data_IF_912757604256
#
_entry.id   IF_912757604256
#
_cell.length_a   1.000
_cell.length_b   1.000
_cell.length_c   1.000
_cell.angle_alpha   90.00
_cell.angle_beta   90.00
_cell.angle_gamma   90.00
#
_symmetry.space_group_name_H-M   'P 1'
#
loop_
_entity.id
_entity.type
_entity.pdbx_description
1 polymer ?
#
# COMPACT_ATOMS: atom_id res chain seq x y z
N UNK A 1 -15.85 -53.21 -43.63
CA UNK A 1 -16.40 -53.92 -42.25
C UNK A 1 -15.72 -52.98 -41.17
N UNK A 2 -16.40 -52.04 -40.94
CA UNK A 2 -16.22 -51.11 -40.02
C UNK A 2 -17.34 -50.19 -39.78
N UNK A 3 -18.70 -50.79 -39.23
CA UNK A 3 -19.80 -50.33 -38.81
C UNK A 3 -20.61 -50.87 -37.56
N UNK A 4 -20.76 -50.07 -36.52
CA UNK A 4 -20.94 -51.21 -35.02
C UNK A 4 -20.19 -50.95 -33.88
N UNK A 5 -19.99 -49.91 -33.47
CA UNK A 5 -19.63 -49.58 -31.76
C UNK A 5 -19.49 -48.19 -31.82
N UNK A 6 -20.80 -47.65 -31.91
CA UNK A 6 -21.49 -46.50 -31.08
C UNK A 6 -22.67 -46.30 -30.23
N UNK A 7 -22.87 -48.00 -29.85
CA UNK A 7 -24.06 -47.33 -28.75
C UNK A 7 -23.95 -48.88 -28.07
N UNK A 8 -23.68 -47.65 -26.55
CA UNK A 8 -23.84 -48.73 -25.21
C UNK A 8 -23.18 -47.87 -24.22
N UNK A 9 -23.09 -46.89 -24.58
CA UNK A 9 -22.66 -45.69 -23.30
C UNK A 9 -23.41 -44.53 -22.83
N UNK A 10 -24.53 -44.95 -23.30
CA UNK A 10 -26.11 -44.27 -23.21
C UNK A 10 -26.85 -45.06 -22.26
N UNK A 11 -26.82 -44.37 -20.96
CA UNK A 11 -28.44 -44.60 -20.14
C UNK A 11 -27.84 -45.43 -19.01
N UNK A 12 -26.30 -45.50 -18.14
CA UNK A 12 -25.91 -45.99 -16.89
C UNK A 12 -26.55 -44.70 -15.60
N UNK A 13 -26.25 -43.47 -16.24
CA UNK A 13 -26.96 -42.31 -15.41
C UNK A 13 -28.57 -42.41 -15.62
N UNK A 14 -29.18 -42.50 -16.67
CA UNK A 14 -30.43 -42.74 -16.75
C UNK A 14 -31.22 -44.03 -16.24
N UNK A 15 -30.60 -44.92 -16.21
CA UNK A 15 -30.89 -45.99 -15.31
C UNK A 15 -30.98 -45.91 -14.13
N UNK A 16 -29.73 -44.99 -13.10
CA UNK A 16 -29.69 -44.72 -12.01
C UNK A 16 -31.00 -43.60 -11.72
N UNK A 17 -31.40 -42.29 -12.66
CA UNK A 17 -32.58 -41.86 -12.24
C UNK A 17 -33.54 -42.45 -12.47
N UNK A 18 -33.59 -43.44 -13.46
CA UNK A 18 -35.30 -44.15 -13.40
C UNK A 18 -35.15 -44.87 -12.36
N UNK A 19 -34.81 -45.40 -11.38
CA UNK A 19 -34.77 -46.43 -10.26
C UNK A 19 -35.74 -45.20 -9.00
N UNK A 20 -34.34 -44.34 -9.09
CA UNK A 20 -34.69 -43.64 -7.95
C UNK A 20 -36.61 -42.47 -8.30
N UNK A 21 -36.58 -42.61 -9.36
CA UNK A 21 -37.91 -42.17 -9.90
C UNK A 21 -39.26 -42.80 -9.52
N UNK A 22 -38.84 -44.49 -9.92
CA UNK A 22 -40.18 -45.30 -9.37
C UNK A 22 -39.56 -46.05 -7.75
N UNK A 23 -39.09 -45.48 -7.11
CA UNK A 23 -38.86 -45.36 -5.75
C UNK A 23 -39.19 -44.37 -5.16
N UNK A 24 -39.78 -43.58 -5.67
CA UNK A 24 -40.69 -42.61 -5.35
C UNK A 24 -42.19 -42.58 -5.57
N UNK A 25 -42.29 -43.94 -6.38
CA UNK A 25 -43.78 -43.88 -7.02
C UNK A 25 -44.34 -44.97 -6.51
N UNK A 26 -43.27 -45.83 -5.52
CA UNK A 26 -43.88 -46.98 -5.21
C UNK A 26 -44.34 -46.59 -3.11
N UNK A 27 -44.53 -46.08 -2.81
CA UNK A 27 -45.08 -45.90 -1.07
C UNK A 27 -44.85 -44.82 -0.38
N UNK A 28 -45.97 -44.10 0.10
CA UNK A 28 -46.14 -44.29 1.55
C UNK A 28 -47.58 -43.12 1.77
N UNK A 29 -48.43 -43.43 2.50
CA UNK A 29 -49.98 -42.88 2.77
C UNK A 29 -49.74 -41.25 3.59
N UNK A 30 -48.12 -40.93 3.47
CA UNK A 30 -47.55 -40.21 4.38
C UNK A 30 -47.31 -38.53 3.60
N UNK A 31 -48.24 -38.89 2.22
CA UNK A 31 -47.85 -37.83 1.16
C UNK A 31 -47.51 -36.56 2.34
N UNK A 32 -48.68 -36.19 2.56
CA UNK A 32 -48.25 -34.87 3.68
C UNK A 32 -47.03 -34.53 4.20
N UNK A 33 -46.05 -35.45 4.73
CA UNK A 33 -45.20 -35.21 5.83
C UNK A 33 -43.82 -34.85 4.32
N UNK A 34 -43.85 -35.41 3.09
CA UNK A 34 -43.22 -35.29 2.26
C UNK A 34 -43.16 -33.38 1.52
N UNK A 35 -44.75 -33.29 1.54
CA UNK A 35 -44.62 -31.81 1.17
C UNK A 35 -44.69 -30.90 1.83
N UNK A 36 -44.30 -31.20 3.08
CA UNK A 36 -43.61 -30.42 4.06
C UNK A 36 -42.29 -30.41 4.63
N UNK A 37 -41.68 -31.35 4.21
CA UNK A 37 -40.59 -31.44 4.13
C UNK A 37 -39.86 -30.65 2.76
N UNK A 38 -40.63 -30.59 1.39
CA UNK A 38 -40.32 -30.16 0.46
C UNK A 38 -40.68 -28.45 0.78
N UNK A 39 -41.42 -28.11 1.46
CA UNK A 39 -41.93 -27.00 1.89
C UNK A 39 -41.03 -26.25 2.50
N UNK A 40 -40.27 -26.63 3.38
CA UNK A 40 -39.22 -26.18 4.59
C UNK A 40 -37.91 -26.39 4.04
N UNK A 41 -37.55 -27.22 3.01
CA UNK A 41 -36.35 -27.21 2.09
C UNK A 41 -36.30 -25.69 1.55
N UNK A 42 -37.18 -25.58 0.85
CA UNK A 42 -37.69 -24.70 -0.31
C UNK A 42 -37.55 -22.85 0.68
N UNK A 43 -38.37 -22.91 1.44
CA UNK A 43 -38.41 -21.50 2.66
C UNK A 43 -37.05 -21.53 2.90
N UNK A 44 -36.09 -22.42 3.37
CA UNK A 44 -34.86 -22.47 4.19
C UNK A 44 -34.37 -21.89 2.43
N UNK A 45 -34.01 -22.39 1.31
CA UNK A 45 -33.49 -21.93 -0.10
C UNK A 45 -33.75 -20.57 -0.11
N UNK A 46 -34.93 -20.19 -0.02
CA UNK A 46 -35.41 -19.02 -0.12
C UNK A 46 -34.73 -17.54 0.81
N UNK A 47 -34.88 -18.10 2.39
CA UNK A 47 -34.56 -17.28 3.25
C UNK A 47 -33.26 -17.08 3.13
N UNK A 48 -32.16 -18.15 2.64
CA UNK A 48 -30.78 -18.54 2.27
C UNK A 48 -30.51 -17.53 1.39
N UNK A 49 -30.90 -17.50 0.23
CA UNK A 49 -30.72 -16.81 -0.97
C UNK A 49 -31.34 -15.08 -0.23
N UNK A 50 -32.12 -14.90 0.25
CA UNK A 50 -32.77 -13.48 0.68
C UNK A 50 -31.27 -12.89 0.97
N UNK A 51 -30.71 -13.47 2.47
CA UNK A 51 -29.80 -13.11 3.05
C UNK A 51 -28.73 -13.24 2.11
N UNK A 52 -28.42 -13.86 1.04
CA UNK A 52 -27.03 -13.58 0.56
C UNK A 52 -27.13 -12.70 -0.78
N UNK A 53 -28.42 -12.45 -1.12
CA UNK A 53 -29.03 -11.08 -1.66
C UNK A 53 -28.78 -9.84 -1.65
N UNK A 54 -29.09 -9.51 -0.17
CA UNK A 54 -29.02 -8.76 0.49
C UNK A 54 -27.59 -7.93 0.96
N UNK A 55 -26.82 -8.63 0.94
CA UNK A 55 -25.35 -8.07 0.67
C UNK A 55 -24.28 -7.86 -0.43
N UNK A 56 -25.05 -7.90 -1.40
CA UNK A 56 -24.85 -7.54 -2.87
C UNK A 56 -24.81 -6.12 -3.34
N UNK A 57 -26.34 -5.49 -2.75
CA UNK A 57 -26.75 -4.19 -2.99
C UNK A 57 -25.85 -3.26 -2.20
N UNK A 58 -25.77 -3.53 -1.09
CA UNK A 58 -24.88 -2.51 -0.03
C UNK A 58 -23.14 -2.05 -0.68
N UNK A 59 -22.72 -2.78 -1.71
CA UNK A 59 -21.79 -3.14 -1.74
C UNK A 59 -21.32 -2.02 -3.17
N UNK A 60 -22.59 -1.80 -3.92
CA UNK A 60 -22.29 -1.05 -5.02
C UNK A 60 -22.53 0.85 -4.30
N UNK A 61 -22.83 0.96 -3.21
CA UNK A 61 -23.09 2.04 -2.83
C UNK A 61 -21.69 2.43 -2.12
N UNK A 62 -20.59 1.71 -1.38
CA UNK A 62 -19.57 1.71 -0.89
C UNK A 62 -18.62 1.98 -2.22
N UNK A 63 -18.97 1.54 -3.10
CA UNK A 63 -17.69 1.59 -4.21
C UNK A 63 -18.34 2.79 -5.05
N UNK A 64 -19.52 3.58 -4.97
CA UNK A 64 -19.40 4.91 -5.74
C UNK A 64 -19.19 5.69 -4.95
N UNK A 65 -19.16 5.79 -3.15
CA UNK A 65 -18.67 6.41 -2.22
C UNK A 65 -17.12 6.25 -2.43
N UNK A 66 -16.37 5.78 -2.75
CA UNK A 66 -15.29 5.62 -2.99
C UNK A 66 -14.56 6.01 -4.53
N UNK A 67 -14.98 6.04 -5.48
CA UNK A 67 -15.00 6.67 -6.67
C UNK A 67 -15.33 8.05 -6.40
N UNK A 68 -15.94 8.68 -5.57
CA UNK A 68 -15.89 10.19 -5.53
C UNK A 68 -15.27 10.56 -3.97
N UNK A 69 -14.31 9.91 -3.59
CA UNK A 69 -13.52 10.58 -2.29
C UNK A 69 -12.29 10.87 -2.91
N UNK A 70 -12.16 12.47 -2.72
CA UNK A 70 -10.70 12.54 -3.19
C UNK A 70 -9.60 13.18 -2.34
N UNK A 71 -10.30 12.95 -0.77
CA UNK A 71 -9.59 13.42 0.16
C UNK A 71 -9.15 12.38 0.98
N UNK A 72 -7.70 12.36 1.54
CA UNK A 72 -7.56 11.50 2.72
C UNK A 72 -8.14 11.06 3.66
N UNK A 73 -9.28 11.78 4.52
CA UNK A 73 -9.89 11.40 5.34
C UNK A 73 -11.33 10.49 5.18
N UNK A 74 -11.95 11.17 4.18
CA UNK A 74 -12.90 10.58 3.32
C UNK A 74 -12.90 8.67 3.21
N UNK A 75 -11.72 8.59 2.69
CA UNK A 75 -11.16 7.63 2.31
C UNK A 75 -10.57 6.68 3.56
N UNK A 76 -10.20 7.21 4.46
CA UNK A 76 -10.14 6.70 5.83
C UNK A 76 -11.38 6.57 6.85
N UNK A 77 -12.51 7.12 6.17
CA UNK A 77 -13.67 6.69 7.06
C UNK A 77 -14.27 5.58 6.13
N UNK A 78 -14.14 5.46 4.83
CA UNK A 78 -14.37 4.60 3.84
C UNK A 78 -13.79 2.89 4.38
N UNK A 79 -12.59 3.03 4.75
CA UNK A 79 -11.84 2.21 5.13
C UNK A 79 -12.05 1.80 6.25
N UNK A 80 -12.49 2.39 7.55
CA UNK A 80 -12.82 2.52 8.78
C UNK A 80 -13.87 1.55 8.79
N UNK A 81 -15.22 2.29 8.19
CA UNK A 81 -16.75 1.24 8.30
C UNK A 81 -16.77 0.55 7.60
N UNK A 82 -16.01 0.31 6.72
CA UNK A 82 -15.90 -1.54 5.39
C UNK A 82 -15.30 -2.07 6.16
N UNK A 83 -14.28 -1.83 7.28
CA UNK A 83 -13.11 -3.10 7.40
C UNK A 83 -13.54 -4.71 6.66
N UNK A 84 -12.43 -5.39 6.24
CA UNK A 84 -12.15 -6.51 5.88
C UNK A 84 -13.03 -6.69 4.55
N UNK A 85 -13.27 -5.94 4.00
CA UNK A 85 -13.99 -5.63 2.58
C UNK A 85 -13.18 -5.26 1.35
N UNK A 86 -12.76 -5.49 0.27
CA UNK A 86 -11.96 -5.11 -0.96
C UNK A 86 -12.05 -3.78 -1.25
N UNK A 87 -13.64 -2.87 -1.22
CA UNK A 87 -13.41 -1.24 -0.86
C UNK A 87 -12.91 -0.56 -0.03
N UNK A 88 -12.56 -0.83 1.22
CA UNK A 88 -11.83 -0.80 2.20
C UNK A 88 -10.20 -0.97 1.45
N UNK A 89 -9.57 -1.94 1.44
CA UNK A 89 -9.00 -2.34 1.84
C UNK A 89 -8.40 -1.40 0.33
N UNK A 90 -8.95 -0.90 -1.17
CA UNK A 90 -8.85 -0.20 -2.14
C UNK A 90 -8.55 1.43 -1.63
N UNK A 91 -9.59 1.50 -0.59
CA UNK A 91 -9.13 3.03 -0.06
C UNK A 91 -8.09 3.50 1.03
N UNK A 92 -7.74 1.67 1.62
CA UNK A 92 -6.26 2.59 2.02
C UNK A 92 -5.54 2.55 1.13
N UNK A 93 -5.36 1.77 0.15
CA UNK A 93 -4.42 2.10 -0.71
C UNK A 93 -4.42 3.57 -1.60
N UNK A 94 -5.50 4.06 -2.09
CA UNK A 94 -5.41 5.40 -2.19
C UNK A 94 -5.53 6.52 -1.74
N UNK A 95 -5.50 6.21 0.01
CA UNK A 95 -5.23 7.21 0.95
C UNK A 95 -3.95 7.14 1.18
N UNK A 96 -3.52 6.27 1.29
CA UNK A 96 -1.73 5.96 1.26
C UNK A 96 -1.17 6.71 0.09
N UNK A 97 -2.03 6.47 -0.76
CA UNK A 97 -0.75 6.99 -2.45
C UNK A 97 -1.33 8.59 -2.22
N UNK A 98 -2.32 8.94 -2.12
CA UNK A 98 -2.72 10.77 -1.88
C UNK A 98 -1.99 11.39 -0.55
N UNK A 99 -1.65 10.51 0.74
CA UNK A 99 -0.88 11.10 1.99
C UNK A 99 0.42 11.12 1.20
N UNK A 100 1.41 9.69 0.66
CA UNK A 100 2.22 9.68 0.09
C UNK A 100 3.11 11.14 -0.88
N UNK A 101 2.03 11.46 -1.82
CA UNK A 101 2.59 12.70 -2.79
C UNK A 101 2.15 13.55 -1.65
N UNK A 102 1.24 13.70 -1.05
CA UNK A 102 1.46 14.70 -0.31
C UNK A 102 2.94 15.53 0.81
N UNK A 103 3.26 14.38 1.29
CA UNK A 103 4.23 14.12 2.23
C UNK A 103 5.37 14.61 1.42
N UNK A 104 5.36 13.86 -0.01
CA UNK A 104 6.67 14.58 -1.05
C UNK A 104 6.45 15.68 -0.81
N UNK A 105 5.77 16.20 -1.39
CA UNK A 105 5.61 17.66 -2.47
C UNK A 105 5.86 18.64 -0.80
N UNK A 106 5.40 17.98 0.37
CA UNK A 106 5.18 19.10 1.18
C UNK A 106 6.68 19.27 2.21
N UNK A 107 6.72 17.97 1.86
CA UNK A 107 8.48 17.77 2.76
C UNK A 107 9.70 18.75 2.66
N UNK A 108 9.27 19.24 1.57
CA UNK A 108 10.36 20.45 0.84
C UNK A 108 9.59 21.52 0.54
N UNK A 109 9.07 22.22 1.15
CA UNK A 109 7.90 23.53 0.73
C UNK A 109 8.98 24.81 0.27
N UNK A 110 8.11 25.07 -0.75
CA UNK A 110 8.74 25.83 -1.88
C UNK A 110 9.07 27.44 -0.65
N UNK A 111 10.06 27.89 -1.14
CA UNK A 111 11.03 28.80 -0.26
C UNK A 111 10.32 30.04 -0.39
N UNK A 112 9.18 30.53 -1.05
CA UNK A 112 8.59 31.76 -1.46
C UNK A 112 7.50 31.81 0.54
N UNK A 113 7.64 30.55 0.59
CA UNK A 113 6.22 30.91 1.83
C UNK A 113 6.93 31.71 3.27
N UNK A 114 6.32 32.35 4.08
CA UNK A 114 6.99 32.51 5.11
C UNK A 114 7.16 31.39 6.12
N UNK A 115 8.77 31.37 7.14
CA UNK A 115 9.40 30.66 8.01
C UNK A 115 8.53 29.75 8.72
N UNK A 116 7.38 30.19 9.30
CA UNK A 116 6.58 29.56 10.17
C UNK A 116 5.78 28.62 9.76
N UNK A 117 5.00 28.76 8.52
CA UNK A 117 3.59 28.36 7.67
C UNK A 117 4.94 27.14 7.34
N UNK A 118 6.07 27.20 6.90
CA UNK A 118 7.25 26.10 6.45
C UNK A 118 7.19 25.35 7.61
N UNK A 119 7.44 25.65 8.92
CA UNK A 119 7.93 24.35 9.62
C UNK A 119 6.59 23.77 9.50
N UNK A 120 5.43 23.96 10.45
CA UNK A 120 3.72 23.48 10.75
C UNK A 120 3.88 22.32 9.04
N UNK A 121 3.84 23.21 7.96
CA UNK A 121 3.46 21.88 6.57
C UNK A 121 4.29 21.04 6.66
N UNK A 122 5.52 20.89 7.14
CA UNK A 122 7.04 19.78 6.40
C UNK A 122 6.34 19.34 8.26
N UNK A 123 6.31 19.61 9.36
CA UNK A 123 5.74 19.11 10.63
C UNK A 123 4.60 17.80 9.81
N UNK A 124 3.60 18.55 9.13
CA UNK A 124 2.71 17.73 8.91
C UNK A 124 3.16 16.41 7.93
N UNK A 125 4.03 16.85 6.55
CA UNK A 125 4.31 16.02 5.92
C UNK A 125 4.96 14.80 6.38
N UNK A 126 5.76 14.84 7.35
CA UNK A 126 6.43 14.00 7.90
C UNK A 126 6.08 13.00 8.67
N UNK A 127 4.51 13.31 9.49
CA UNK A 127 3.01 12.66 10.16
C UNK A 127 2.32 11.99 9.11
N UNK A 128 2.42 12.66 7.77
CA UNK A 128 1.56 11.95 6.30
C UNK A 128 2.62 11.14 6.08
N UNK A 129 3.65 11.13 5.96
CA UNK A 129 5.21 10.06 5.61
C UNK A 129 4.95 8.52 6.58
N UNK A 130 4.98 8.98 8.04
CA UNK A 130 5.20 7.95 9.26
C UNK A 130 3.87 7.15 8.80
N UNK A 131 2.61 7.99 8.53
CA UNK A 131 1.57 6.94 8.60
C UNK A 131 1.44 6.10 6.70
N UNK A 132 1.77 6.37 5.88
CA UNK A 132 2.38 5.95 4.50
C UNK A 132 3.03 5.01 5.05
N UNK A 133 4.41 4.92 5.92
CA UNK A 133 5.27 3.55 6.32
C UNK A 133 4.18 2.89 6.65
N UNK A 134 3.67 2.82 8.18
CA UNK A 134 2.85 1.93 8.59
C UNK A 134 1.76 1.31 7.90
N UNK A 135 0.80 2.24 7.09
CA UNK A 135 0.05 2.00 6.64
C UNK A 135 0.18 0.72 5.54
N UNK A 136 1.40 0.96 4.86
CA UNK A 136 1.57 -0.04 3.71
C UNK A 136 2.68 -1.05 4.03
N UNK A 137 3.18 -0.75 5.17
CA UNK A 137 3.74 -2.07 6.26
C UNK A 137 2.71 -3.10 6.25
N UNK A 138 1.36 -2.69 6.97
CA UNK A 138 0.24 -3.51 7.25
C UNK A 138 -0.65 -3.81 6.08
N UNK A 139 -0.62 -3.36 5.03
CA UNK A 139 -0.82 -3.61 3.49
C UNK A 139 -0.51 -4.97 3.32
N UNK A 140 1.09 -4.54 2.99
CA UNK A 140 2.29 -5.46 2.18
C UNK A 140 2.02 -7.42 3.54
N UNK A 141 1.41 -7.12 4.63
CA UNK A 141 1.15 -8.25 4.96
C UNK A 141 -0.18 -8.85 4.90
N UNK A 142 -1.08 -7.93 4.76
CA UNK A 142 -2.44 -8.26 4.38
C UNK A 142 -2.83 -9.10 3.08
N UNK A 143 -1.45 -8.34 2.14
CA UNK A 143 -1.75 -8.38 0.40
C UNK A 143 -1.05 -9.37 0.07
N UNK A 144 0.00 -10.28 0.59
CA UNK A 144 0.81 -11.21 0.55
C UNK A 144 0.58 -12.74 -0.35
N UNK A 145 -0.83 -12.85 -0.69
CA UNK A 145 -1.78 -13.57 -1.51
C UNK A 145 -1.93 -12.71 -2.69
N UNK A 146 -1.84 -11.75 -2.67
CA UNK A 146 -1.65 -10.73 -3.95
C UNK A 146 -0.58 -10.30 -4.58
N UNK A 147 -0.12 -10.50 -6.00
CA UNK A 147 1.12 -10.35 -6.01
C UNK A 147 1.09 -8.49 -6.53
N UNK A 148 0.25 -7.99 -7.10
CA UNK A 148 0.40 -6.62 -7.63
C UNK A 148 0.43 -5.86 -6.50
N UNK A 149 -0.57 -5.93 -5.10
CA UNK A 149 -1.15 -5.34 -4.53
C UNK A 149 0.36 -5.29 -3.44
N UNK A 150 0.67 -6.65 -3.05
CA UNK A 150 2.11 -6.79 -2.31
C UNK A 150 3.11 -5.74 -2.66
N UNK A 151 3.48 -6.00 -3.81
CA UNK A 151 4.25 -5.04 -4.93
C UNK A 151 4.49 -3.28 -4.60
N UNK A 152 2.91 -3.31 -4.78
CA UNK A 152 2.65 -1.81 -4.14
C UNK A 152 2.91 -1.38 -3.26
N UNK A 153 2.62 -1.77 -2.24
CA UNK A 153 2.75 -1.62 -0.59
C UNK A 153 4.48 -1.87 -0.50
N UNK A 154 5.03 -2.52 -0.85
CA UNK A 154 6.59 -2.70 -0.47
C UNK A 154 6.85 -1.37 -1.28
N UNK A 155 6.50 -1.00 -2.45
CA UNK A 155 7.06 0.28 -3.11
C UNK A 155 6.94 1.71 -2.67
N UNK A 156 5.49 1.39 -1.88
CA UNK A 156 5.12 3.04 -1.21
C UNK A 156 6.29 3.04 0.05
N UNK A 157 6.01 1.68 1.08
CA UNK A 157 6.50 1.87 2.00
C UNK A 157 7.85 1.91 1.77
N UNK A 158 8.91 1.44 0.64
CA UNK A 158 10.37 1.95 0.37
C UNK A 158 10.55 3.58 0.24
N UNK A 159 9.84 4.02 -0.34
CA UNK A 159 9.49 5.42 -0.87
C UNK A 159 9.41 6.06 0.39
N UNK A 160 8.11 5.80 1.01
CA UNK A 160 7.99 6.57 2.57
C UNK A 160 9.66 6.48 3.53
N UNK A 161 10.51 5.02 3.60
CA UNK A 161 11.57 5.40 4.60
C UNK A 161 12.65 6.15 3.92
N UNK A 162 12.74 5.89 2.78
CA UNK A 162 14.14 6.58 1.39
C UNK A 162 13.56 8.01 2.01
N UNK A 163 12.27 8.86 2.03
CA UNK A 163 11.70 10.14 1.96
C UNK A 163 12.15 10.70 3.91
N UNK A 164 12.05 9.74 4.70
CA UNK A 164 12.25 9.99 6.40
C UNK A 164 13.57 9.81 6.75
N UNK A 165 14.61 8.86 5.67
CA UNK A 165 15.94 8.62 5.95
C UNK A 165 16.91 9.81 6.19
N UNK A 166 16.53 11.06 5.68
CA UNK A 166 17.11 12.38 5.83
C UNK A 166 16.78 12.90 7.08
N UNK A 167 15.43 13.02 7.73
CA UNK A 167 14.78 13.56 8.83
C UNK A 167 15.02 13.63 9.48
N UNK A 168 15.23 14.18 10.81
CA UNK A 168 16.24 13.94 12.09
C UNK A 168 14.71 13.96 13.01
N UNK A 169 14.93 12.64 14.08
CA UNK A 169 13.92 12.51 14.66
C UNK A 169 13.73 13.87 15.95
N UNK A 170 12.36 13.99 16.82
CA UNK A 170 12.30 15.55 17.08
C UNK A 170 13.02 15.40 18.44
N UNK A 171 13.31 14.29 18.94
CA UNK A 171 14.22 13.98 20.30
C UNK A 171 15.11 13.89 20.44
N UNK A 172 15.97 13.45 18.72
CA UNK A 172 17.08 13.14 18.90
C UNK A 172 18.10 13.10 17.25
N UNK A 173 18.21 14.40 17.12
CA UNK A 173 18.85 15.00 16.04
C UNK A 173 19.68 13.88 15.04
N UNK A 174 20.15 12.86 16.06
CA UNK A 174 21.13 12.19 15.57
C UNK A 174 20.34 11.32 14.68
N UNK A 175 19.63 10.67 15.33
CA UNK A 175 18.60 9.39 15.42
C UNK A 175 17.54 10.30 13.68
N UNK A 176 17.72 9.19 12.66
CA UNK A 176 17.07 9.64 10.98
C UNK A 176 15.41 8.67 11.57
N UNK A 177 14.19 9.41 10.88
CA UNK A 177 13.43 9.14 11.37
C UNK A 177 12.80 7.55 10.16
N UNK A 178 13.47 7.67 9.03
CA UNK A 178 13.78 6.46 7.83
C UNK A 178 14.84 5.79 8.48
N UNK A 179 14.78 4.40 7.33
CA UNK A 179 15.96 3.71 7.16
C UNK A 179 16.54 3.45 5.83
N UNK A 180 17.27 4.26 5.56
CA UNK A 180 17.73 4.00 3.70
C UNK A 180 18.47 2.08 3.66
N UNK A 181 18.83 1.25 4.16
CA UNK A 181 18.92 -0.08 4.22
C UNK A 181 17.38 -0.91 3.88
N UNK A 182 16.49 -0.19 5.02
CA UNK A 182 15.21 -0.85 4.76
C UNK A 182 14.95 -0.61 3.75
N UNK A 183 14.35 0.73 3.30
CA UNK A 183 14.15 1.08 2.04
C UNK A 183 14.63 0.10 1.05
N UNK A 184 16.05 0.51 0.98
CA UNK A 184 16.83 -0.61 -0.09
C UNK A 184 16.06 -2.13 -0.54
N UNK A 185 15.78 -2.82 0.67
CA UNK A 185 15.70 -3.97 1.04
C UNK A 185 14.44 -4.10 0.33
N UNK A 186 13.32 -3.22 0.32
CA UNK A 186 12.03 -3.14 0.27
C UNK A 186 11.64 -3.01 -1.28
N UNK A 187 12.83 -2.32 -2.12
CA UNK A 187 13.17 -2.12 -3.42
C UNK A 187 13.45 -3.12 -4.17
N UNK A 188 14.24 -4.07 -3.28
CA UNK A 188 14.94 -5.19 -3.82
C UNK A 188 13.59 -6.36 -4.00
N UNK A 189 12.88 -6.49 -2.48
CA UNK A 189 11.93 -7.12 -2.39
C UNK A 189 10.77 -7.27 -3.81
N UNK A 190 10.43 -5.89 -4.14
CA UNK A 190 9.98 -5.27 -5.26
C UNK A 190 10.34 -5.53 -6.56
N UNK A 191 11.77 -5.59 -6.67
CA UNK A 191 12.27 -6.12 -7.97
C UNK A 191 12.68 -7.73 -8.23
N UNK A 192 12.74 -8.52 -7.28
CA UNK A 192 12.82 -9.86 -7.22
C UNK A 192 11.28 -10.35 -7.65
N UNK A 193 10.05 -9.36 -7.88
CA UNK A 193 8.87 -9.55 -8.31
C UNK A 193 8.38 -9.28 -9.99
N UNK A 194 9.35 -8.12 -9.87
CA UNK A 194 8.53 -7.56 -11.94
C UNK A 194 9.66 -8.08 -12.17
N UNK A 195 9.57 -7.94 -13.79
CA UNK A 195 10.17 -8.98 -14.98
C UNK A 195 11.00 -8.01 -15.11
N UNK A 196 12.81 -8.19 -15.15
CA UNK A 196 13.57 -7.44 -15.23
C UNK A 196 14.00 -6.75 -16.16
N UNK A 197 13.43 -6.96 -17.38
CA UNK A 197 13.58 -6.28 -18.62
C UNK A 197 12.43 -4.54 -18.82
N UNK A 198 11.64 -4.78 -17.77
CA UNK A 198 10.87 -3.54 -18.15
C UNK A 198 11.75 -2.21 -17.49
N UNK A 199 11.56 -1.17 -18.57
CA UNK A 199 12.26 0.03 -18.11
C UNK A 199 11.86 0.84 -17.01
N UNK A 200 10.90 0.09 -16.21
CA UNK A 200 10.48 0.98 -14.93
C UNK A 200 11.27 -0.25 -13.86
N UNK A 201 11.90 -1.39 -14.08
CA UNK A 201 12.86 -2.50 -13.15
C UNK A 201 14.21 -1.61 -13.23
N UNK A 202 14.50 -1.30 -14.65
CA UNK A 202 16.04 -0.90 -14.88
C UNK A 202 15.99 0.48 -14.24
N UNK A 203 15.29 0.96 -14.61
CA UNK A 203 15.69 2.59 -13.98
C UNK A 203 15.54 2.43 -12.13
N UNK A 204 14.85 1.88 -11.39
CA UNK A 204 14.56 1.30 -10.10
C UNK A 204 15.68 1.20 -9.51
N UNK A 205 16.57 -0.27 -10.28
CA UNK A 205 17.53 -0.75 -9.96
C UNK A 205 19.06 -0.07 -9.78
N UNK A 206 19.12 1.29 -11.01
CA UNK A 206 19.88 2.29 -11.33
C UNK A 206 19.56 3.09 -10.00
N UNK A 207 18.59 3.72 -9.29
CA UNK A 207 18.16 4.04 -8.02
C UNK A 207 18.51 3.14 -6.74
N UNK A 208 18.60 2.39 -6.71
CA UNK A 208 19.19 0.62 -5.72
C UNK A 208 20.78 1.04 -5.42
N UNK A 209 21.10 1.11 -6.94
CA UNK A 209 22.63 0.74 -6.68
C UNK A 209 23.16 2.01 -6.50
N UNK A 210 22.69 3.38 -7.09
CA UNK A 210 22.67 4.79 -6.39
C UNK A 210 22.81 5.00 -4.69
N UNK A 211 21.55 4.37 -4.14
CA UNK A 211 21.08 4.56 -2.72
C UNK A 211 22.32 3.30 -1.80
N UNK A 212 22.70 2.44 -2.48
CA UNK A 212 24.03 1.57 -1.69
C UNK A 212 25.34 2.04 -1.94
N UNK A 213 25.82 2.93 -2.75
CA UNK A 213 26.60 3.67 -3.11
C UNK A 213 26.74 4.83 -1.91
N UNK A 214 25.37 5.60 -1.95
CA UNK A 214 25.25 6.66 -1.34
C UNK A 214 25.56 6.35 0.34
N UNK A 215 25.10 5.42 0.62
CA UNK A 215 24.68 4.73 1.97
C UNK A 215 26.22 4.37 2.38
N UNK A 216 27.52 3.87 1.71
CA UNK A 216 28.32 3.43 1.79
C UNK A 216 29.79 4.58 1.49
N UNK A 217 29.29 5.73 0.85
CA UNK A 217 30.00 6.77 1.15
C UNK A 217 30.07 7.98 1.95
N UNK A 218 29.02 7.73 2.46
CA UNK A 218 28.24 8.76 4.15
C UNK A 218 29.60 8.08 4.97
N UNK A 219 30.31 8.69 5.74
CA UNK A 219 31.06 7.92 6.62
C UNK A 219 29.99 7.78 8.21
N UNK A 220 30.31 6.38 8.58
CA UNK A 220 29.86 6.00 9.65
C UNK A 220 30.20 7.58 10.65
N UNK A 221 29.59 8.22 10.92
CA UNK A 221 29.83 9.37 11.19
C UNK A 221 30.01 9.01 13.10
N UNK A 222 31.55 8.69 13.01
CA UNK A 222 31.84 8.26 14.31
C UNK A 222 31.35 9.56 15.48
N UNK A 223 30.40 8.82 16.10
CA UNK A 223 30.01 9.89 17.59
C UNK A 223 30.70 10.53 18.11
N UNK A 224 32.02 9.78 17.98
CA UNK A 224 32.81 10.53 19.37
C UNK A 224 33.84 11.53 18.22
N UNK A 225 33.39 11.62 16.91
CA UNK A 225 34.00 12.95 16.25
C UNK A 225 32.93 14.18 16.10
N UNK A 226 32.35 14.44 16.97
CA UNK A 226 31.91 15.56 16.78
C UNK A 226 32.77 16.72 16.22
N UNK A 227 31.90 17.03 14.55
CA UNK A 227 32.42 17.48 13.86
C UNK A 227 32.38 19.52 14.10
N UNK A 228 33.38 20.23 13.75
CA UNK A 228 33.26 21.49 13.78
C UNK A 228 32.33 21.93 14.28
N UNK A 229 32.26 22.18 15.83
CA UNK A 229 31.00 23.17 16.24
C UNK A 229 30.10 24.07 15.17
N UNK A 230 29.22 24.51 15.43
CA UNK A 230 28.41 25.31 14.39
C UNK A 230 29.01 26.70 14.39
N UNK A 231 29.76 27.12 15.71
CA UNK A 231 30.42 28.32 16.43
C UNK A 231 31.74 28.05 15.16
N UNK A 232 32.73 26.70 14.97
CA UNK A 232 33.70 26.52 14.47
C UNK A 232 33.51 27.00 12.77
N UNK A 233 32.16 26.46 12.37
CA UNK A 233 31.79 26.61 11.41
C UNK A 233 31.83 27.89 10.84
N UNK A 234 31.03 29.15 11.13
CA UNK A 234 30.81 30.67 11.37
C UNK A 234 32.15 31.02 11.81
N UNK A 235 32.65 30.45 12.26
CA UNK A 235 34.29 31.25 12.86
C UNK A 235 35.41 30.90 11.11
N UNK A 236 35.28 29.97 10.90
CA UNK A 236 35.68 29.54 9.36
C UNK A 236 34.77 30.37 8.19
N UNK A 237 33.79 30.65 8.34
CA UNK A 237 33.20 31.22 6.94
C UNK A 237 33.58 32.85 7.71
N UNK A 238 33.65 33.25 8.59
CA UNK A 238 34.00 34.61 8.62
C UNK A 238 35.38 35.04 8.51
N UNK A 239 36.01 33.91 8.64
CA UNK A 239 37.37 33.86 8.33
C UNK A 239 37.90 34.09 6.83
N UNK A 240 37.09 33.29 5.87
CA UNK A 240 36.78 33.26 4.67
C UNK A 240 36.22 34.47 3.89
N UNK A 241 35.66 35.05 4.78
CA UNK A 241 34.96 36.64 4.16
C UNK A 241 35.85 37.54 4.45
N UNK A 242 36.66 37.76 6.09
CA UNK A 242 37.50 39.00 5.99
C UNK A 242 38.99 39.23 5.26
N UNK A 243 39.43 38.28 4.93
CA UNK A 243 40.38 39.66 3.36
C UNK A 243 39.82 39.53 2.42
N UNK A 244 38.82 39.93 1.84
CA UNK A 244 37.57 40.34 0.58
C UNK A 244 37.42 41.85 0.97
N UNK A 245 37.06 42.30 2.78
CA UNK A 245 37.11 43.71 3.07
C UNK A 245 38.60 44.87 3.04
N UNK A 246 39.65 43.84 3.42
CA UNK A 246 40.96 44.91 3.23
C UNK A 246 41.29 45.23 1.81
N UNK A 247 40.58 44.56 0.55
CA UNK A 247 40.97 44.57 -0.48
C UNK A 247 40.23 46.05 -1.13
N UNK A 248 39.14 45.99 -0.20
CA UNK A 248 38.33 46.62 -1.13
C UNK A 248 38.25 48.21 -0.64
N UNK A 249 39.52 48.30 0.75
CA UNK A 249 39.79 49.87 1.47
C UNK A 249 40.84 50.11 1.00
N UNK A 250 41.88 49.57 0.34
CA UNK A 250 43.28 49.72 -0.72
C UNK A 250 43.64 50.40 -1.70
N UNK A 251 41.91 50.46 -2.13
CA UNK A 251 42.03 51.26 -3.82
C UNK A 251 41.41 52.29 -3.57
N UNK A 252 40.65 52.82 -2.33
CA UNK A 252 40.93 54.21 -1.91
C UNK A 252 41.58 55.31 -1.63
N UNK A 253 43.16 54.95 -1.51
CA UNK A 253 44.32 55.66 -1.21
C UNK A 253 44.86 55.91 -2.94
#
# INVERSE_FOLDING_TARGET
KAEHRKELHTNLLANRMGRLVQGMKSGSQNTSAVIWVLAILTAAVVVGWFFASGVGSSRSDVWVRLNSANDPQALGEIARTNGGTMPALVARFQRARLLLQQGLNNLFPDQIQKPEAQADQRDQAIKDLEEVRSTYEVLAAECRNDPLLSQEAWLGNAKAEEALAGVPQANDPQKKRGDLGKAINLYQKFLAKVDPDTPYAQDLRKHVDALEKYGSSVPEQDETKVGPSVEEFYTQLNNFAAPATQKAEGRKQ
#
